data_IF_299540730965
#
_entry.id   IF_299540730965
#
_cell.length_a   1.000
_cell.length_b   1.000
_cell.length_c   1.000
_cell.angle_alpha   90.00
_cell.angle_beta   90.00
_cell.angle_gamma   90.00
#
_symmetry.space_group_name_H-M   'P 1'
#
loop_
_entity.id
_entity.type
_entity.pdbx_description
1 polymer ?
#
# COMPACT_ATOMS: atom_id res chain seq x y z
N UNK A 1 -24.15 -5.04 -13.73
CA UNK A 1 -24.70 -5.55 -12.68
C UNK A 1 -25.21 -6.68 -12.64
N UNK A 2 -25.35 -7.76 -13.60
CA UNK A 2 -25.14 -9.22 -13.24
C UNK A 2 -23.54 -9.92 -13.04
N UNK A 3 -22.06 -9.62 -12.96
CA UNK A 3 -21.05 -10.40 -13.02
C UNK A 3 -20.71 -9.91 -10.84
N UNK A 4 -20.92 -8.66 -10.39
CA UNK A 4 -20.48 -8.35 -9.40
C UNK A 4 -21.08 -9.46 -8.40
N UNK A 5 -22.66 -9.48 -8.51
CA UNK A 5 -23.27 -10.78 -7.84
C UNK A 5 -23.17 -11.96 -7.79
N UNK A 6 -22.33 -12.18 -9.16
CA UNK A 6 -21.98 -13.93 -9.03
C UNK A 6 -21.04 -14.21 -8.43
N UNK A 7 -19.75 -13.12 -8.81
CA UNK A 7 -18.36 -13.13 -8.24
C UNK A 7 -18.61 -13.01 -6.24
N UNK A 8 -19.26 -11.87 -5.74
CA UNK A 8 -20.06 -12.39 -4.49
C UNK A 8 -20.52 -13.53 -3.72
N UNK A 9 -21.33 -14.00 -5.03
CA UNK A 9 -21.86 -15.41 -3.89
C UNK A 9 -21.05 -16.81 -4.49
N UNK A 10 -19.55 -16.90 -5.48
CA UNK A 10 -18.77 -17.37 -5.30
C UNK A 10 -17.68 -17.38 -4.04
N UNK A 11 -17.42 -16.36 -3.93
CA UNK A 11 -16.28 -16.26 -2.81
C UNK A 11 -16.92 -16.17 -1.19
N UNK A 12 -18.56 -15.74 -1.00
CA UNK A 12 -19.07 -15.87 0.01
C UNK A 12 -18.86 -17.34 0.28
N UNK A 13 -19.29 -18.30 -0.53
CA UNK A 13 -19.63 -19.92 -0.83
C UNK A 13 -17.70 -20.68 -0.48
N UNK A 14 -17.19 -20.40 -1.03
CA UNK A 14 -15.72 -20.58 -1.16
C UNK A 14 -14.38 -20.44 0.23
N UNK A 15 -15.21 -19.27 0.79
CA UNK A 15 -14.73 -18.57 2.20
C UNK A 15 -15.82 -18.60 3.40
N UNK A 16 -16.81 -19.21 3.47
CA UNK A 16 -17.66 -19.68 4.01
C UNK A 16 -16.77 -20.32 5.87
N UNK A 17 -16.30 -19.90 6.51
CA UNK A 17 -15.93 -20.20 7.55
C UNK A 17 -16.70 -21.53 8.15
N UNK A 18 -16.18 -22.38 8.30
CA UNK A 18 -16.93 -23.67 9.04
C UNK A 18 -17.10 -23.44 10.58
N UNK A 19 -18.59 -23.68 10.53
CA UNK A 19 -19.19 -22.83 12.00
C UNK A 19 -18.73 -23.33 12.97
N UNK A 20 -18.15 -22.09 13.61
CA UNK A 20 -18.15 -21.69 15.01
C UNK A 20 -17.95 -20.47 15.27
N UNK A 21 -18.81 -19.67 16.10
CA UNK A 21 -18.79 -18.32 15.84
C UNK A 21 -17.46 -17.85 17.09
N UNK A 22 -16.83 -18.06 16.10
CA UNK A 22 -15.17 -16.95 17.12
C UNK A 22 -15.75 -15.61 17.05
N UNK A 23 -15.46 -15.38 18.55
CA UNK A 23 -15.58 -14.01 19.18
C UNK A 23 -14.57 -13.40 17.88
N UNK A 24 -14.42 -11.72 17.33
CA UNK A 24 -13.68 -11.20 17.04
C UNK A 24 -13.31 -10.30 18.02
N UNK A 25 -11.87 -11.19 18.66
CA UNK A 25 -11.25 -10.31 18.90
C UNK A 25 -9.93 -8.97 18.65
N UNK A 26 -10.74 -7.68 19.45
CA UNK A 26 -10.18 -6.63 18.90
C UNK A 26 -8.86 -6.85 18.83
N UNK A 27 -8.38 -7.20 19.94
CA UNK A 27 -7.01 -7.99 20.89
C UNK A 27 -5.68 -8.18 19.64
N UNK A 28 -5.88 -8.47 18.54
CA UNK A 28 -5.14 -8.93 17.53
C UNK A 28 -4.54 -7.34 16.53
N UNK A 29 -5.22 -6.79 16.58
CA UNK A 29 -4.89 -5.34 15.20
C UNK A 29 -4.05 -4.72 16.73
N UNK A 30 -4.93 -4.54 17.58
CA UNK A 30 -4.49 -3.69 18.82
C UNK A 30 -2.91 -4.50 19.26
N UNK A 31 -2.67 -5.37 19.33
CA UNK A 31 -1.33 -6.15 19.61
C UNK A 31 -0.58 -6.11 18.40
N UNK A 32 -0.78 -5.80 17.27
CA UNK A 32 0.23 -5.69 16.10
C UNK A 32 0.54 -3.99 16.05
N UNK A 33 -0.31 -3.13 16.40
CA UNK A 33 -0.38 -1.60 16.46
C UNK A 33 0.48 -1.34 18.03
N UNK A 34 0.58 -2.42 18.73
CA UNK A 34 1.36 -1.89 20.72
C UNK A 34 2.51 -2.77 19.90
N UNK A 35 2.74 -3.64 19.24
CA UNK A 35 4.32 -3.84 18.99
C UNK A 35 5.05 -3.16 18.30
N UNK A 36 4.13 -2.22 17.64
CA UNK A 36 4.76 -1.02 16.63
C UNK A 36 4.87 0.23 17.65
N UNK A 37 4.31 0.51 18.30
CA UNK A 37 4.05 1.37 19.66
C UNK A 37 4.76 1.64 20.58
N UNK A 38 5.11 0.49 21.41
CA UNK A 38 5.77 0.25 22.11
C UNK A 38 7.63 0.24 22.63
N UNK A 39 8.80 0.78 21.09
CA UNK A 39 9.39 0.70 21.04
C UNK A 39 10.11 2.13 21.16
N UNK A 40 10.39 2.59 22.62
CA UNK A 40 10.94 3.48 23.08
C UNK A 40 12.47 2.90 22.85
N UNK A 41 13.56 2.59 21.68
CA UNK A 41 14.87 1.84 21.94
C UNK A 41 15.27 3.73 21.05
N UNK A 42 16.83 3.76 21.50
CA UNK A 42 17.33 4.38 20.08
C UNK A 42 17.70 3.72 19.15
N UNK A 43 17.35 4.58 18.29
CA UNK A 43 18.39 4.52 16.52
C UNK A 43 18.65 2.94 16.28
N UNK A 44 17.77 2.10 16.36
CA UNK A 44 18.52 0.88 15.99
C UNK A 44 17.10 0.76 14.46
N UNK A 45 18.41 0.45 13.21
CA UNK A 45 18.17 0.23 12.06
C UNK A 45 16.55 0.02 11.38
N UNK A 46 15.98 0.42 11.93
CA UNK A 46 14.16 0.13 11.45
C UNK A 46 13.39 2.10 11.11
N UNK A 47 14.20 2.29 10.50
CA UNK A 47 13.09 3.94 9.73
C UNK A 47 12.80 4.35 10.74
N UNK A 48 12.26 5.45 10.14
CA UNK A 48 11.18 6.59 10.94
C UNK A 48 9.87 6.29 11.79
N UNK A 49 9.50 5.46 11.10
CA UNK A 49 8.79 4.77 11.20
C UNK A 49 7.22 5.54 10.28
N UNK A 50 6.38 5.32 9.89
CA UNK A 50 4.98 5.99 8.92
C UNK A 50 4.72 7.18 9.74
N UNK A 51 4.27 6.52 10.99
CA UNK A 51 3.46 8.07 11.87
C UNK A 51 4.26 9.31 11.84
N UNK A 52 5.74 9.03 12.19
CA UNK A 52 6.52 10.12 12.68
C UNK A 52 7.17 10.98 10.78
N UNK A 53 7.13 9.95 9.71
CA UNK A 53 7.08 10.42 8.60
C UNK A 53 6.43 11.63 7.85
N UNK A 54 5.50 10.99 8.25
CA UNK A 54 4.11 11.64 8.02
C UNK A 54 4.03 13.12 8.65
N UNK A 55 4.21 13.10 10.12
CA UNK A 55 4.64 14.30 11.11
C UNK A 55 4.65 15.20 10.29
N UNK A 56 6.40 14.78 9.91
CA UNK A 56 7.84 14.98 8.92
C UNK A 56 7.08 15.77 8.00
N UNK A 57 6.28 14.97 7.17
CA UNK A 57 5.67 15.66 5.55
C UNK A 57 4.86 16.82 5.87
N UNK A 58 4.24 16.63 6.67
CA UNK A 58 3.20 17.80 7.14
C UNK A 58 4.30 19.10 7.49
N UNK A 59 5.11 19.02 8.40
CA UNK A 59 6.09 19.98 8.99
C UNK A 59 6.71 20.33 7.45
N UNK A 60 6.91 20.06 6.61
CA UNK A 60 6.99 20.19 5.48
C UNK A 60 6.32 21.01 4.49
N UNK A 61 4.99 20.80 4.68
CA UNK A 61 4.23 21.90 4.37
C UNK A 61 3.24 21.01 3.78
N UNK A 62 3.24 19.60 3.77
CA UNK A 62 2.49 18.61 2.82
C UNK A 62 0.89 19.07 3.22
N UNK A 63 -0.38 19.38 2.54
CA UNK A 63 -1.45 19.43 2.52
C UNK A 63 -2.20 18.97 1.61
N UNK A 64 -2.84 17.63 1.50
CA UNK A 64 -3.51 17.46 0.23
C UNK A 64 -4.46 17.87 0.32
N UNK A 65 -5.55 17.46 -0.75
CA UNK A 65 -6.97 17.72 -0.72
C UNK A 65 -7.53 16.60 -1.34
N UNK A 66 -6.91 15.49 -1.54
CA UNK A 66 -6.88 14.14 -2.14
C UNK A 66 -5.74 13.26 -1.61
N UNK A 67 -6.70 11.86 -0.77
CA UNK A 67 -5.66 11.11 -0.64
C UNK A 67 -5.70 9.46 -1.19
N UNK A 68 -5.25 9.15 -1.93
CA UNK A 68 -5.18 8.05 -2.92
C UNK A 68 -4.62 7.12 -2.86
N UNK A 69 -5.10 5.98 -1.84
CA UNK A 69 -4.89 4.72 -1.08
C UNK A 69 -5.19 3.71 -1.92
N UNK A 70 -3.71 3.17 -2.75
CA UNK A 70 -3.98 1.90 -3.65
C UNK A 70 -3.86 0.28 -3.04
N UNK A 71 -4.63 -0.58 -2.86
CA UNK A 71 -4.88 -1.43 -2.31
C UNK A 71 -4.80 -1.17 -0.79
N UNK A 72 -5.70 -0.34 -0.40
CA UNK A 72 -6.47 -0.58 0.56
C UNK A 72 -6.52 -1.37 2.01
N UNK A 73 -6.57 -2.49 1.59
CA UNK A 73 -6.87 -3.59 2.49
C UNK A 73 -8.12 -3.51 3.30
N UNK A 74 -8.00 -3.43 4.94
CA UNK A 74 -8.44 -3.14 5.81
C UNK A 74 -8.59 -1.64 5.97
N UNK A 75 -7.81 -0.41 5.72
CA UNK A 75 -7.65 0.63 5.42
C UNK A 75 -6.12 1.22 5.74
N UNK A 76 -5.73 1.96 5.46
CA UNK A 76 -4.16 2.56 5.81
C UNK A 76 -4.42 3.77 6.70
N UNK A 77 -4.75 3.42 8.24
CA UNK A 77 -5.41 4.50 9.41
C UNK A 77 -4.00 5.50 9.66
N UNK A 78 -2.99 5.28 9.20
CA UNK A 78 -2.12 6.39 9.82
C UNK A 78 -1.70 7.78 8.52
N UNK A 79 -2.13 6.88 7.39
CA UNK A 79 -2.30 7.64 6.47
C UNK A 79 -3.85 9.02 6.51
N UNK A 80 -5.06 8.36 7.20
CA UNK A 80 -6.00 9.07 7.05
C UNK A 80 -6.05 9.69 8.25
N UNK A 81 -5.60 9.66 9.59
CA UNK A 81 -5.24 10.22 10.67
C UNK A 81 -4.51 11.47 10.65
N UNK A 82 -3.20 11.76 9.54
CA UNK A 82 -2.37 12.87 9.01
C UNK A 82 -2.64 13.44 8.30
N UNK A 83 -4.20 12.70 7.40
CA UNK A 83 -5.16 14.23 6.56
C UNK A 83 -6.43 13.58 6.57
N UNK A 84 -6.89 14.22 8.32
CA UNK A 84 -8.18 13.87 8.33
C UNK A 84 -9.53 14.85 7.91
N UNK A 85 -8.83 15.70 6.92
CA UNK A 85 -10.01 17.13 6.23
C UNK A 85 -9.68 16.40 4.42
N UNK A 86 -8.77 15.80 4.41
CA UNK A 86 -8.71 15.29 2.54
C UNK A 86 -9.95 14.16 2.34
N UNK A 87 -10.05 14.11 1.11
CA UNK A 87 -10.88 13.00 0.62
C UNK A 87 -9.90 11.86 0.59
N UNK A 88 -10.66 11.13 0.81
CA UNK A 88 -10.07 9.62 0.46
C UNK A 88 -10.47 8.90 -0.07
N UNK A 89 -9.54 8.22 -1.05
CA UNK A 89 -10.37 7.17 -2.82
C UNK A 89 -9.40 6.25 -2.21
N UNK A 90 -9.91 5.10 -2.13
CA UNK A 90 -9.55 3.65 -1.63
C UNK A 90 -10.08 2.82 -2.75
N UNK A 91 -9.15 2.26 -2.90
CA UNK A 91 -9.32 0.96 -3.83
C UNK A 91 -8.79 -0.13 -3.78
N UNK A 92 -9.65 -1.09 -3.81
CA UNK A 92 -9.02 -2.92 -3.35
C UNK A 92 -9.83 -3.24 -4.43
N UNK A 93 -9.54 -4.57 -5.27
CA UNK A 93 -9.91 -5.38 -5.52
C UNK A 93 -10.78 -6.58 -5.23
N UNK A 94 -10.54 -6.89 -3.52
CA UNK A 94 -10.99 -8.30 -2.71
C UNK A 94 -11.99 -7.49 -2.90
N UNK A 95 -13.56 -8.65 -3.09
CA UNK A 95 -14.84 -7.81 -2.11
C UNK A 95 -14.82 -7.86 -1.19
N UNK A 96 -13.87 -8.69 0.06
CA UNK A 96 -14.32 -9.10 1.40
C UNK A 96 -13.24 -7.30 2.29
N UNK A 97 -12.17 -6.94 1.40
CA UNK A 97 -11.46 -5.77 2.00
C UNK A 97 -12.79 -4.91 1.39
N UNK A 98 -13.82 -4.56 0.41
CA UNK A 98 -14.57 -3.56 0.50
C UNK A 98 -15.41 -3.68 1.11
N UNK A 99 -16.11 -4.77 1.86
CA UNK A 99 -17.07 -4.91 2.70
C UNK A 99 -16.50 -4.55 4.23
N UNK A 100 -15.03 -4.94 4.65
CA UNK A 100 -14.70 -3.88 5.64
C UNK A 100 -14.16 -2.96 5.56
N UNK A 101 -14.42 -2.03 4.29
CA UNK A 101 -13.70 -0.88 4.45
C UNK A 101 -15.35 -0.24 4.47
N UNK A 102 -16.53 -0.55 4.00
CA UNK A 102 -17.46 -0.03 3.98
C UNK A 102 -18.48 0.07 4.85
N UNK A 103 -17.61 -1.01 6.12
CA UNK A 103 -18.58 -0.46 7.42
C UNK A 103 -17.45 0.05 8.25
N UNK A 104 -16.52 -0.01 7.88
CA UNK A 104 -15.26 1.01 8.70
C UNK A 104 -15.02 2.54 8.36
N UNK A 105 -15.48 2.56 7.02
CA UNK A 105 -15.49 4.05 6.59
C UNK A 105 -16.82 4.94 6.53
N UNK A 106 -18.11 5.16 6.80
CA UNK A 106 -19.32 5.60 6.67
C UNK A 106 -19.35 7.11 6.28
N UNK A 107 -17.83 8.15 6.35
CA UNK A 107 -17.69 9.07 6.27
C UNK A 107 -18.11 9.98 4.94
N UNK A 108 -18.60 10.61 4.42
CA UNK A 108 -18.53 10.85 3.00
C UNK A 108 -17.09 11.67 2.39
N UNK A 109 -16.46 11.85 2.94
CA UNK A 109 -14.90 11.97 2.70
C UNK A 109 -13.93 10.41 2.34
N UNK A 110 -14.72 9.64 2.51
CA UNK A 110 -14.19 7.80 2.16
C UNK A 110 -14.81 7.42 0.57
N UNK A 111 -13.92 7.50 -0.22
CA UNK A 111 -14.72 7.01 -1.81
C UNK A 111 -13.73 5.65 -1.87
N UNK A 112 -14.73 4.55 -1.78
CA UNK A 112 -14.49 3.39 -1.82
C UNK A 112 -14.53 2.74 -3.37
N UNK A 113 -14.05 1.92 -3.95
CA UNK A 113 -13.51 1.80 -5.28
C UNK A 113 -12.97 0.18 -5.34
N UNK A 114 -14.33 -0.62 -5.85
CA UNK A 114 -13.85 -2.50 -6.21
C UNK A 114 -13.32 -2.22 -7.44
N UNK A 115 -11.64 -2.38 -7.72
CA UNK A 115 -11.09 -2.35 -8.71
C UNK A 115 -9.86 -2.40 -8.24
N UNK A 116 -8.70 -3.32 -9.01
CA UNK A 116 -7.42 -2.89 -8.97
C UNK A 116 -6.58 -1.70 -10.30
N UNK A 117 -5.87 -1.05 -9.44
CA UNK A 117 -4.97 -0.06 -10.26
C UNK A 117 -3.94 -0.76 -10.77
N UNK A 118 -3.55 -0.19 -12.59
CA UNK A 118 -2.91 -0.59 -13.53
C UNK A 118 -2.70 0.51 -14.49
N UNK A 119 -1.66 0.29 -15.73
CA UNK A 119 -1.39 0.75 -16.84
C UNK A 119 -2.71 1.51 -17.16
N UNK A 120 -3.58 0.84 -18.06
CA UNK A 120 -4.69 0.83 -18.65
C UNK A 120 -6.05 0.52 -17.89
N UNK A 121 -7.69 0.34 -18.87
CA UNK A 121 -8.33 -0.14 -18.28
C UNK A 121 -8.90 -1.41 -19.11
N UNK A 122 -8.26 -2.57 -18.33
CA UNK A 122 -8.71 -4.13 -18.31
C UNK A 122 -8.91 -4.58 -17.47
N UNK A 123 -9.10 -6.14 -17.66
CA UNK A 123 -9.01 -7.43 -17.10
C UNK A 123 -7.91 -8.27 -16.21
N UNK A 124 -7.92 -8.42 -15.15
CA UNK A 124 -6.67 -8.87 -14.61
C UNK A 124 -6.77 -10.23 -14.01
N UNK A 125 -5.96 -10.84 -13.80
CA UNK A 125 -6.18 -12.42 -12.28
C UNK A 125 -5.96 -11.86 -11.20
N UNK A 126 -6.45 -11.97 -10.11
CA UNK A 126 -6.36 -11.47 -9.04
C UNK A 126 -5.87 -12.47 -7.96
N UNK A 127 -4.60 -13.38 -7.74
CA UNK A 127 -4.04 -14.33 -7.15
C UNK A 127 -4.13 -14.34 -5.68
N UNK A 128 -4.86 -14.82 -5.02
CA UNK A 128 -5.42 -14.86 -3.69
C UNK A 128 -5.06 -15.90 -2.94
N UNK A 129 -3.68 -15.73 -2.00
CA UNK A 129 -3.45 -16.72 -1.37
C UNK A 129 -4.18 -17.31 -0.04
N UNK A 130 -4.74 -18.74 -0.08
CA UNK A 130 -5.53 -19.28 1.00
C UNK A 130 -4.34 -19.42 2.32
N UNK A 131 -4.07 -18.56 2.97
CA UNK A 131 -3.54 -18.88 4.21
C UNK A 131 -4.26 -19.35 5.58
N UNK A 132 -3.78 -20.06 6.28
CA UNK A 132 -4.31 -21.14 7.06
C UNK A 132 -4.81 -20.39 8.76
N UNK A 133 -4.07 -19.05 8.85
CA UNK A 133 -5.24 -18.00 9.16
C UNK A 133 -5.85 -17.14 8.68
N UNK A 134 -6.63 -17.20 7.38
CA UNK A 134 -7.63 -16.83 6.76
C UNK A 134 -7.19 -15.04 7.24
N UNK A 135 -5.90 -14.94 7.28
CA UNK A 135 -5.87 -13.33 6.61
C UNK A 135 -5.05 -13.23 5.15
N UNK A 136 -6.04 -12.46 4.65
CA UNK A 136 -5.68 -12.37 2.78
C UNK A 136 -4.99 -11.23 2.39
N UNK A 137 -4.39 -10.86 2.96
CA UNK A 137 -2.53 -9.67 3.26
C UNK A 137 -2.06 -9.32 1.76
N UNK A 138 -1.78 -11.08 1.38
CA UNK A 138 -0.86 -10.71 -0.07
C UNK A 138 -1.14 -11.53 -1.05
N UNK A 139 -2.87 -10.60 -1.84
CA UNK A 139 -3.55 -10.71 -2.69
C UNK A 139 -2.09 -9.98 -3.69
N UNK A 140 -2.61 -10.36 -5.32
CA UNK A 140 -1.58 -9.56 -6.28
C UNK A 140 -2.07 -10.11 -7.61
N UNK A 141 -1.72 -9.02 -8.47
CA UNK A 141 -1.80 -9.09 -9.99
C UNK A 141 -0.55 -9.93 -10.95
N UNK A 142 -0.09 -10.37 -9.69
CA UNK A 142 1.50 -10.74 -10.30
C UNK A 142 1.25 -12.22 -9.57
N UNK A 143 2.10 -13.61 -10.24
CA UNK A 143 2.28 -14.77 -9.35
C UNK A 143 3.49 -14.51 -9.03
N UNK A 144 3.47 -15.10 -7.60
CA UNK A 144 4.73 -15.19 -6.70
C UNK A 144 5.47 -16.20 -6.98
N UNK A 145 6.97 -15.63 -7.40
CA UNK A 145 8.69 -16.30 -7.63
C UNK A 145 8.90 -17.88 -6.97
N UNK A 146 9.24 -18.28 -7.56
CA UNK A 146 9.42 -19.51 -7.27
C UNK A 146 10.41 -20.16 -5.77
N UNK A 147 11.36 -18.76 -6.12
CA UNK A 147 11.81 -18.28 -4.72
C UNK A 147 11.15 -18.19 -3.87
N UNK A 148 10.20 -17.23 -3.75
CA UNK A 148 9.28 -16.82 -2.99
C UNK A 148 8.27 -18.25 -2.16
N UNK A 149 7.97 -18.79 -3.34
CA UNK A 149 7.15 -20.27 -3.40
C UNK A 149 7.54 -20.79 -2.19
N UNK A 150 9.17 -20.98 -2.50
CA UNK A 150 9.77 -22.11 -1.17
C UNK A 150 10.45 -21.59 -0.08
N UNK A 151 10.36 -19.89 0.16
CA UNK A 151 10.47 -19.19 1.43
C UNK A 151 9.32 -19.42 2.31
N UNK A 152 8.36 -19.58 1.42
CA UNK A 152 6.75 -19.94 2.28
C UNK A 152 6.19 -20.68 2.84
N UNK A 153 6.93 -22.38 1.71
CA UNK A 153 6.85 -23.41 2.51
C UNK A 153 7.85 -23.76 3.52
N UNK A 154 9.06 -22.61 3.56
CA UNK A 154 10.14 -23.14 4.95
C UNK A 154 9.70 -22.42 6.42
N UNK A 155 8.46 -21.75 5.89
CA UNK A 155 8.09 -20.75 7.32
C UNK A 155 6.30 -21.65 7.42
N UNK A 156 6.46 -22.55 6.35
CA UNK A 156 4.97 -23.35 6.74
C UNK A 156 3.47 -22.56 6.14
N UNK A 157 3.77 -21.37 5.43
CA UNK A 157 2.83 -20.86 4.56
C UNK A 157 2.77 -21.66 3.76
N UNK A 158 1.39 -21.27 3.09
CA UNK A 158 0.86 -22.00 2.27
C UNK A 158 0.84 -21.01 0.92
N UNK A 159 1.29 -21.63 -0.19
CA UNK A 159 1.40 -21.55 -1.82
C UNK A 159 -0.10 -21.76 -2.26
N UNK A 160 -1.08 -22.60 -1.95
CA UNK A 160 -2.45 -22.62 -2.86
C UNK A 160 -3.71 -20.91 -2.48
N UNK A 161 -3.88 -20.86 -3.43
CA UNK A 161 -4.93 -19.85 -3.48
C UNK A 161 -5.87 -19.81 -4.49
N UNK A 162 -7.04 -19.01 -4.62
CA UNK A 162 -7.72 -18.76 -5.73
C UNK A 162 -7.39 -17.79 -6.58
N UNK A 163 -7.74 -17.99 -8.09
CA UNK A 163 -7.95 -16.50 -8.96
C UNK A 163 -8.93 -16.04 -9.00
N UNK A 164 -9.46 -15.14 -9.25
CA UNK A 164 -10.69 -14.33 -9.19
C UNK A 164 -10.21 -13.21 -10.78
N UNK A 165 -11.30 -13.18 -11.04
CA UNK A 165 -11.06 -12.14 -12.37
C UNK A 165 -11.58 -10.29 -11.68
N UNK A 166 -10.86 -9.84 -12.00
CA UNK A 166 -11.08 -8.40 -11.55
C UNK A 166 -10.67 -7.04 -12.44
N UNK A 167 -11.30 -6.02 -12.72
CA UNK A 167 -11.65 -5.14 -13.07
C UNK A 167 -9.81 -4.53 -12.84
N UNK A 168 -8.96 -3.91 -13.64
CA UNK A 168 -7.92 -2.75 -13.95
C UNK A 168 -8.44 -1.44 -14.38
N UNK A 169 -8.36 -0.34 -13.61
CA UNK A 169 -8.29 0.69 -14.32
C UNK A 169 -7.09 1.58 -13.97
N UNK A 170 -6.39 2.68 -14.86
CA UNK A 170 -5.68 3.54 -14.61
C UNK A 170 -6.31 4.36 -13.25
N UNK A 171 -5.17 5.16 -12.31
CA UNK A 171 -5.48 6.09 -11.29
C UNK A 171 -5.54 7.02 -12.19
N UNK A 172 -5.14 7.77 -13.12
CA UNK A 172 -5.84 8.87 -13.81
C UNK A 172 -7.22 8.80 -14.58
N UNK A 173 -8.15 8.27 -14.35
CA UNK A 173 -9.35 7.39 -14.46
C UNK A 173 -10.41 8.27 -12.97
N UNK A 174 -9.79 8.24 -12.13
CA UNK A 174 -9.98 8.97 -10.92
C UNK A 174 -9.52 9.68 -10.65
N UNK A 175 -9.03 10.92 -11.62
CA UNK A 175 -8.51 11.94 -11.26
C UNK A 175 -8.91 12.73 -10.72
N UNK A 176 -8.95 13.87 -8.91
CA UNK A 176 -9.30 15.02 -8.80
C UNK A 176 -8.52 15.98 -9.09
N UNK A 177 -9.23 17.29 -9.03
CA UNK A 177 -8.10 18.20 -9.00
C UNK A 177 -7.71 18.85 -7.51
N UNK A 178 -6.06 19.24 -7.54
CA UNK A 178 -6.16 19.66 -6.45
C UNK A 178 -4.63 19.36 -5.27
N UNK A 179 -4.02 19.38 -4.98
CA UNK A 179 -2.77 18.59 -4.32
C UNK A 179 -3.08 17.32 -3.69
N UNK A 180 -2.56 16.46 -4.16
CA UNK A 180 -2.77 14.71 -3.69
C UNK A 180 -1.50 14.21 -3.28
N UNK A 181 -1.83 13.17 -1.86
CA UNK A 181 -0.56 12.40 -1.40
C UNK A 181 -1.25 11.09 -2.57
N UNK A 182 0.14 10.06 -2.32
CA UNK A 182 -0.79 8.75 -3.15
C UNK A 182 0.22 7.90 -2.04
N UNK A 183 -0.85 6.51 -2.06
CA UNK A 183 0.32 5.52 -1.47
C UNK A 183 -0.50 4.11 -2.32
N UNK A 184 0.75 3.64 -2.81
CA UNK A 184 0.70 2.52 -3.59
C UNK A 184 1.76 1.24 -2.56
N UNK A 185 0.68 0.00 -2.73
CA UNK A 185 1.05 -0.87 -2.19
C UNK A 185 0.57 -2.49 -2.84
N UNK A 186 1.02 -2.45 -3.94
CA UNK A 186 0.40 -3.30 -4.69
C UNK A 186 0.67 -4.90 -4.96
N UNK A 187 1.75 -5.19 -4.36
CA UNK A 187 2.50 -6.55 -3.85
C UNK A 187 3.05 -7.08 -5.43
N UNK A 188 3.41 -5.92 -6.14
CA UNK A 188 4.57 -6.09 -7.14
C UNK A 188 3.80 -5.86 -8.45
N UNK A 189 2.85 -5.05 -8.22
CA UNK A 189 2.27 -4.19 -9.54
C UNK A 189 2.38 -2.69 -9.35
N UNK A 190 2.99 -2.18 -8.74
CA UNK A 190 3.39 -0.66 -8.55
C UNK A 190 3.91 0.05 -9.31
N UNK A 191 4.70 -0.66 -10.40
CA UNK A 191 5.61 0.10 -11.57
C UNK A 191 3.95 0.57 -12.60
N UNK A 192 3.13 -0.52 -12.63
CA UNK A 192 2.05 -0.77 -13.83
C UNK A 192 0.79 0.57 -13.16
N UNK A 193 0.79 0.42 -12.16
CA UNK A 193 -0.25 1.75 -11.23
C UNK A 193 0.61 3.24 -11.59
N UNK A 194 1.97 3.54 -11.22
CA UNK A 194 2.50 4.70 -11.44
C UNK A 194 2.28 5.17 -12.84
N UNK A 195 3.02 3.92 -14.26
CA UNK A 195 2.48 4.24 -15.70
C UNK A 195 0.76 4.94 -15.84
N UNK A 196 -0.19 3.78 -15.10
CA UNK A 196 -1.40 4.82 -15.00
C UNK A 196 -1.78 5.91 -14.48
N UNK A 197 -0.76 6.47 -13.25
CA UNK A 197 -0.87 7.64 -12.76
C UNK A 197 -0.39 9.00 -12.87
N UNK A 198 0.28 9.09 -14.26
CA UNK A 198 1.04 10.31 -15.24
C UNK A 198 0.31 11.40 -14.93
N UNK A 199 -0.80 11.83 -14.97
CA UNK A 199 -1.75 12.58 -14.84
C UNK A 199 -1.46 13.24 -12.82
N UNK A 200 -2.52 12.28 -12.16
CA UNK A 200 -2.24 12.32 -11.16
C UNK A 200 -0.96 12.58 -10.69
N UNK A 201 0.29 11.88 -10.80
CA UNK A 201 1.69 12.30 -10.41
C UNK A 201 1.99 13.87 -10.36
N UNK A 202 1.63 14.66 -11.12
CA UNK A 202 1.61 16.14 -11.80
C UNK A 202 1.20 17.05 -10.34
N UNK A 203 0.57 16.35 -9.47
CA UNK A 203 -0.51 17.10 -8.56
C UNK A 203 -0.21 16.53 -6.78
N UNK A 204 0.84 15.33 -7.20
CA UNK A 204 1.37 14.98 -6.03
C UNK A 204 2.35 15.68 -5.46
N UNK A 205 1.91 15.29 -3.75
CA UNK A 205 3.08 15.95 -3.21
C UNK A 205 3.62 15.28 -1.97
N UNK A 206 3.39 13.83 -2.21
CA UNK A 206 3.68 13.01 -1.03
C UNK A 206 3.47 11.37 -1.94
N UNK A 207 4.27 10.84 -2.34
CA UNK A 207 4.41 9.29 -2.58
C UNK A 207 4.74 8.80 -1.69
N UNK A 208 3.83 7.38 -1.53
CA UNK A 208 4.13 6.31 -0.57
C UNK A 208 4.03 5.39 -0.95
N UNK A 209 5.27 4.59 -1.25
CA UNK A 209 5.24 3.70 -1.96
C UNK A 209 5.90 1.77 -1.44
N UNK A 210 5.74 0.98 -1.80
CA UNK A 210 6.44 -0.24 -1.03
C UNK A 210 7.26 -0.63 -2.22
N UNK A 211 8.51 -0.90 -2.18
CA UNK A 211 9.64 -1.32 -3.05
C UNK A 211 10.33 -2.62 -2.76
N UNK A 212 10.07 -3.50 -3.30
CA UNK A 212 10.73 -4.70 -3.73
C UNK A 212 12.13 -4.67 -3.52
N UNK A 213 13.03 -5.16 -2.73
CA UNK A 213 14.82 -5.02 -3.18
C UNK A 213 14.95 -6.54 -3.63
N UNK A 214 14.61 -7.63 -3.40
CA UNK A 214 14.55 -8.66 -4.86
C UNK A 214 13.53 -9.01 -5.01
N UNK A 215 13.07 -10.01 -6.18
CA UNK A 215 11.93 -10.38 -7.04
C UNK A 215 10.90 -11.04 -5.93
N UNK A 216 9.66 -10.84 -5.40
CA UNK A 216 8.82 -11.76 -4.72
C UNK A 216 7.69 -12.14 -5.83
N UNK A 217 7.43 -11.51 -6.78
CA UNK A 217 6.65 -11.85 -7.76
C UNK A 217 7.12 -11.96 -9.33
N UNK A 218 6.32 -12.32 -10.09
CA UNK A 218 6.94 -12.81 -11.74
C UNK A 218 6.69 -11.17 -12.44
N UNK A 219 7.21 -10.62 -13.00
CA UNK A 219 7.54 -9.47 -13.66
C UNK A 219 7.19 -8.23 -12.57
N UNK A 220 7.28 -7.99 -11.66
CA UNK A 220 7.22 -7.17 -10.91
C UNK A 220 8.71 -5.68 -11.30
N UNK A 221 8.02 -4.75 -10.90
CA UNK A 221 9.42 -3.68 -11.08
C UNK A 221 9.96 -3.55 -10.50
N UNK A 222 11.18 -3.68 -11.14
CA UNK A 222 12.91 -3.56 -10.09
C UNK A 222 12.54 -2.18 -9.15
N UNK A 223 13.21 -2.11 -8.65
CA UNK A 223 13.68 -1.19 -7.53
C UNK A 223 14.12 0.03 -8.39
N UNK A 224 15.04 -0.23 -9.09
CA UNK A 224 15.64 0.60 -9.63
C UNK A 224 14.90 1.03 -10.85
N UNK A 225 14.14 0.38 -11.08
CA UNK A 225 13.06 0.53 -12.94
C UNK A 225 12.34 1.59 -12.12
N UNK A 226 11.54 1.11 -10.66
CA UNK A 226 10.82 2.29 -9.90
C UNK A 226 11.05 3.45 -9.90
N UNK A 227 12.27 3.68 -9.49
CA UNK A 227 13.29 4.79 -8.77
C UNK A 227 13.61 5.55 -9.73
N UNK A 228 14.17 4.56 -11.10
CA UNK A 228 14.38 5.37 -12.66
C UNK A 228 13.06 6.10 -12.89
N UNK A 229 11.76 5.55 -13.34
CA UNK A 229 10.76 5.97 -13.24
C UNK A 229 10.24 7.45 -12.13
N UNK A 230 10.28 7.42 -10.89
CA UNK A 230 9.94 8.32 -10.25
C UNK A 230 10.90 9.50 -10.27
N UNK A 231 12.36 9.18 -10.83
CA UNK A 231 13.53 10.23 -10.96
C UNK A 231 12.86 11.08 -12.47
N UNK A 232 11.89 10.20 -13.65
CA UNK A 232 12.04 11.20 -14.73
C UNK A 232 10.52 11.73 -14.74
N UNK A 233 9.30 11.53 -13.60
CA UNK A 233 8.43 11.79 -13.30
C UNK A 233 9.05 13.27 -12.32
N UNK A 234 10.06 13.79 -12.22
CA UNK A 234 10.67 14.74 -11.37
C UNK A 234 10.31 14.51 -10.04
N UNK A 235 10.64 13.16 -9.45
CA UNK A 235 10.37 12.85 -7.83
C UNK A 235 11.63 12.67 -7.48
N UNK A 236 12.37 12.86 -6.42
CA UNK A 236 13.05 12.84 -5.21
C UNK A 236 12.83 11.42 -4.11
N UNK A 237 13.48 10.42 -3.52
CA UNK A 237 13.25 10.37 -2.30
C UNK A 237 13.09 10.99 -1.27
N UNK A 238 12.75 10.88 -0.42
CA UNK A 238 12.06 11.79 0.63
C UNK A 238 12.52 11.55 1.99
N UNK A 239 12.11 9.98 2.21
CA UNK A 239 12.22 9.43 3.47
C UNK A 239 12.04 8.01 3.44
N UNK A 240 12.32 6.87 4.14
CA UNK A 240 12.70 5.36 4.35
C UNK A 240 11.74 5.35 5.45
N UNK A 241 10.18 5.30 5.63
CA UNK A 241 9.47 4.76 6.91
C UNK A 241 9.49 3.70 7.35
N UNK A 242 9.72 2.62 6.45
CA UNK A 242 10.34 1.55 7.17
C UNK A 242 11.00 0.54 5.79
N UNK A 243 11.83 -0.83 6.82
CA UNK A 243 12.22 -1.82 5.97
C UNK A 243 12.02 -3.01 6.80
N UNK A 244 11.85 -3.59 5.62
CA UNK A 244 11.33 -5.13 5.95
C UNK A 244 12.35 -6.41 5.89
N UNK A 245 12.47 -6.77 6.53
CA UNK A 245 12.87 -8.29 6.81
C UNK A 245 12.48 -9.22 7.30
N UNK A 246 11.63 -10.44 6.71
CA UNK A 246 11.37 -11.24 7.18
C UNK A 246 11.14 -12.25 8.40
N UNK A 247 12.97 -12.14 8.62
CA UNK A 247 13.19 -12.94 9.77
C UNK A 247 14.25 -11.99 10.02
N UNK A 248 15.09 -12.12 11.44
CA UNK A 248 16.34 -11.35 11.96
C UNK A 248 16.98 -11.21 11.33
N UNK A 249 17.63 -12.81 10.48
CA UNK A 249 19.16 -12.91 9.89
C UNK A 249 18.83 -12.61 8.47
N UNK A 250 17.55 -12.06 7.83
CA UNK A 250 17.36 -12.65 6.41
C UNK A 250 17.91 -10.63 5.81
N UNK A 251 17.88 -11.11 4.69
CA UNK A 251 18.15 -10.22 3.45
C UNK A 251 16.90 -9.35 3.19
N UNK A 252 17.17 -8.02 3.50
CA UNK A 252 16.03 -6.63 3.11
C UNK A 252 15.32 -7.17 1.69
N UNK A 253 13.82 -7.72 2.61
CA UNK A 253 12.84 -8.13 1.57
C UNK A 253 12.19 -7.12 0.54
N UNK A 254 11.73 -5.71 1.28
CA UNK A 254 10.97 -4.57 0.56
C UNK A 254 11.44 -3.23 1.47
N UNK A 255 11.04 -2.15 1.30
CA UNK A 255 11.10 -0.99 2.01
C UNK A 255 9.85 -0.72 1.71
N UNK A 256 9.50 0.41 2.39
CA UNK A 256 8.32 1.63 2.40
C UNK A 256 9.12 2.76 2.13
N UNK A 257 8.84 3.11 0.88
CA UNK A 257 9.38 4.84 0.82
C UNK A 257 8.76 5.34 0.31
N UNK A 258 9.24 7.17 0.40
CA UNK A 258 8.43 8.26 0.36
C UNK A 258 9.11 9.07 -0.44
N UNK A 259 8.67 9.94 -1.48
CA UNK A 259 8.95 10.47 -2.67
C UNK A 259 8.17 11.89 -2.52
N UNK A 260 9.17 13.14 -3.12
CA UNK A 260 8.59 13.91 -2.93
C UNK A 260 9.00 14.39 -4.48
N UNK A 261 8.21 15.51 -5.20
CA UNK A 261 8.97 16.15 -6.20
C UNK A 261 10.03 17.37 -6.09
N UNK A 262 10.75 17.35 -7.40
CA UNK A 262 12.46 17.95 -6.89
C UNK A 262 11.97 19.21 -7.25
N UNK A 263 10.88 19.73 -7.58
CA UNK A 263 10.85 21.25 -7.48
C UNK A 263 10.26 21.45 -6.39
N UNK A 264 10.03 20.88 -5.59
CA UNK A 264 8.71 21.02 -3.82
C UNK A 264 10.32 21.67 -3.41
N UNK A 265 10.01 23.06 -2.79
CA UNK A 265 11.32 23.53 -1.33
C UNK A 265 11.33 22.29 -0.11
N UNK A 266 10.62 21.52 -0.33
CA UNK A 266 10.65 20.66 1.02
C UNK A 266 11.81 20.03 0.77
N UNK A 267 11.90 19.26 -0.26
CA UNK A 267 13.45 18.27 -0.40
C UNK A 267 14.62 19.04 0.21
N UNK A 268 14.80 20.94 -0.05
CA UNK A 268 15.98 21.83 -0.12
C UNK A 268 15.51 22.35 1.42
N UNK A 269 14.55 22.49 2.00
CA UNK A 269 14.45 22.60 3.55
C UNK A 269 15.31 21.66 4.51
N UNK A 270 15.11 20.91 4.06
CA UNK A 270 16.35 19.67 5.06
C UNK A 270 17.14 19.97 5.17
N UNK A 271 17.86 20.25 3.85
CA UNK A 271 19.40 20.68 4.15
C UNK A 271 20.07 22.10 5.06
N UNK A 272 18.29 23.12 4.55
CA UNK A 272 19.08 24.09 5.13
C UNK A 272 18.43 24.13 6.91
N UNK A 273 17.96 23.34 6.92
CA UNK A 273 17.88 23.23 8.74
C UNK A 273 18.80 22.31 9.55
N UNK A 274 19.55 21.45 8.71
CA UNK A 274 20.81 20.59 9.46
C UNK A 274 21.74 21.76 9.47
N UNK A 275 21.98 22.59 8.78
CA UNK A 275 22.79 23.68 8.80
C UNK A 275 22.70 24.78 10.29
N UNK A 276 21.33 25.15 10.84
CA UNK A 276 21.68 25.67 11.83
C UNK A 276 20.75 24.93 12.63
N UNK A 277 21.09 23.70 13.18
CA UNK A 277 21.51 22.84 14.15
C UNK A 277 22.52 22.53 14.67
N UNK A 278 23.67 22.73 13.59
CA UNK A 278 24.92 22.48 13.60
C UNK A 278 25.65 23.67 14.05
N UNK A 279 24.90 25.02 14.15
CA UNK A 279 26.23 26.33 14.23
C UNK A 279 25.14 26.20 16.09
#
# INVERSE_FOLDING_TARGET
MGLSRRIRAYIHEALAPSSQPNRFDNQSSLDYQNSISNRNSPMDSEGRGFRASMEYAISCGVSPEVVYDVEAANGTHYLYEAFPRALHMLFDPLPSHIECLEKSFSDPRFEIHEVALGREKTLGTLHVPSTATGKKTWSSLQEITDRMKEKMKEHGASTEGIDIQVPIHPLDHYLRQGPCVIKIDTEGHELEVLMGATTVLKQCQLLIIELSIFPRYTGEGRFAEIVSFLHAQGFELFDIPNLMYPLQNSDLSHIDATFVPMADRRAGQWIERQKYQAS
#
